data_IF_784460292610
#
_entry.id   IF_784460292610
#
_cell.length_a   1.000
_cell.length_b   1.000
_cell.length_c   1.000
_cell.angle_alpha   90.00
_cell.angle_beta   90.00
_cell.angle_gamma   90.00
#
_symmetry.space_group_name_H-M   'P 1'
#
loop_
_entity.id
_entity.type
_entity.pdbx_description
1 polymer ?
#
# COMPACT_ATOMS: atom_id res chain seq x y z
N UNK A 1 -17.74 6.47 4.24
CA UNK A 1 -16.46 5.35 4.01
C UNK A 1 -15.12 5.93 3.78
N UNK A 2 -14.43 5.95 4.38
CA UNK A 2 -12.95 6.54 3.62
C UNK A 2 -12.68 5.45 2.86
N UNK A 3 -11.76 5.98 1.89
CA UNK A 3 -11.32 5.82 0.30
C UNK A 3 -10.52 5.88 -0.21
N UNK A 4 -10.69 5.58 -1.45
CA UNK A 4 -9.33 5.98 -2.71
C UNK A 4 -8.04 6.25 -1.87
N UNK A 5 -7.37 7.16 -1.77
CA UNK A 5 -5.66 7.24 -1.11
C UNK A 5 -5.65 7.52 -0.05
N UNK A 6 -6.69 8.02 0.79
CA UNK A 6 -6.72 7.81 2.14
C UNK A 6 -6.41 6.47 2.61
N UNK A 7 -7.62 5.45 2.18
CA UNK A 7 -7.86 4.39 2.78
C UNK A 7 -6.41 3.48 2.67
N UNK A 8 -5.10 3.65 1.51
CA UNK A 8 -4.29 2.76 1.38
C UNK A 8 -3.65 3.97 2.09
N UNK A 9 -3.33 5.16 2.34
CA UNK A 9 -2.06 5.77 3.17
C UNK A 9 -2.29 5.88 4.90
N UNK A 10 -3.71 5.56 5.13
CA UNK A 10 -4.13 5.60 6.49
C UNK A 10 -3.63 6.58 7.05
N UNK A 11 -3.67 7.86 6.13
CA UNK A 11 -3.50 9.36 6.85
C UNK A 11 -3.77 10.30 5.74
N UNK A 12 -4.29 11.86 5.91
CA UNK A 12 -4.76 12.54 5.43
C UNK A 12 -3.85 12.87 3.92
N UNK A 13 -3.92 13.19 2.97
CA UNK A 13 -2.85 13.12 1.57
C UNK A 13 -1.72 14.45 1.97
N UNK A 14 -0.56 14.55 1.65
CA UNK A 14 -0.25 15.89 1.83
C UNK A 14 -0.64 17.06 2.27
N UNK A 15 -1.83 17.43 1.20
CA UNK A 15 -2.49 18.79 1.18
C UNK A 15 -3.56 18.69 2.73
N UNK A 16 -3.75 17.87 3.25
CA UNK A 16 -4.95 17.81 4.42
C UNK A 16 -5.87 17.23 4.07
N UNK A 17 -5.91 16.63 2.52
CA UNK A 17 -7.13 15.67 2.49
C UNK A 17 -7.24 14.66 2.63
N UNK A 18 -8.68 14.37 3.03
CA UNK A 18 -9.62 13.13 3.31
C UNK A 18 -10.67 12.50 2.12
N UNK A 19 -10.56 11.28 1.61
CA UNK A 19 -11.56 11.14 0.42
C UNK A 19 -12.54 10.24 1.45
N UNK A 20 -13.76 10.61 0.92
CA UNK A 20 -14.54 9.65 1.73
C UNK A 20 -15.79 9.47 0.35
N UNK A 21 -16.70 8.16 0.86
CA UNK A 21 -17.51 7.73 -0.18
C UNK A 21 -18.58 8.23 0.75
N UNK A 22 -20.07 8.99 0.24
CA UNK A 22 -21.34 9.23 0.83
C UNK A 22 -21.94 8.55 0.05
N UNK A 23 -23.76 8.17 0.13
CA UNK A 23 -24.66 7.92 -0.11
C UNK A 23 -24.95 8.97 -1.09
N UNK A 24 -24.94 10.46 -0.56
CA UNK A 24 -25.50 11.16 -1.99
C UNK A 24 -24.53 12.07 -1.59
N UNK A 25 -24.48 13.27 -2.61
CA UNK A 25 -23.47 14.02 -3.17
C UNK A 25 -23.08 15.15 -1.99
N UNK A 26 -22.14 14.96 -1.56
CA UNK A 26 -22.17 16.24 -0.34
C UNK A 26 -20.93 16.96 -1.58
N UNK A 27 -20.81 18.34 -0.71
CA UNK A 27 -19.86 19.35 -0.73
C UNK A 27 -18.84 18.97 -0.41
N UNK A 28 -17.59 19.74 0.28
CA UNK A 28 -16.39 19.50 0.55
C UNK A 28 -16.68 20.31 2.02
N UNK A 29 -15.77 20.00 2.90
CA UNK A 29 -15.85 20.14 4.39
C UNK A 29 -14.39 20.57 4.55
N UNK A 30 -14.46 22.08 4.67
CA UNK A 30 -12.84 22.24 4.81
C UNK A 30 -13.09 22.61 7.15
N UNK A 31 -12.17 21.95 7.25
CA UNK A 31 -11.65 22.08 8.53
C UNK A 31 -10.70 22.81 8.64
N UNK A 32 -9.71 23.46 10.00
CA UNK A 32 -8.53 24.19 9.54
C UNK A 32 -7.31 22.79 9.51
N UNK A 33 -6.24 22.75 8.51
CA UNK A 33 -5.30 21.75 8.53
C UNK A 33 -6.07 20.75 7.33
N UNK A 34 -7.20 20.42 7.50
CA UNK A 34 -8.33 19.49 6.89
C UNK A 34 -9.29 19.78 5.96
N UNK A 35 -9.17 19.13 4.43
CA UNK A 35 -9.88 19.10 4.00
C UNK A 35 -11.00 17.49 3.34
N UNK A 36 -12.21 17.43 4.26
CA UNK A 36 -12.93 16.19 3.47
C UNK A 36 -13.43 16.49 2.06
N UNK A 37 -13.41 15.21 1.58
CA UNK A 37 -13.28 15.02 -0.43
C UNK A 37 -14.52 14.30 -0.47
N UNK A 38 -15.68 14.13 0.12
CA UNK A 38 -16.91 13.07 -0.41
C UNK A 38 -17.16 13.05 -1.69
N UNK A 39 -17.51 11.87 -2.48
CA UNK A 39 -17.89 11.75 -3.21
C UNK A 39 -19.45 10.58 -3.81
N UNK A 40 -20.15 10.51 -4.42
CA UNK A 40 -20.75 9.41 -4.68
C UNK A 40 -19.92 8.06 -4.61
N UNK A 41 -20.72 7.00 -4.27
CA UNK A 41 -20.09 5.60 -4.73
C UNK A 41 -20.94 4.33 -3.88
N UNK A 42 -20.45 3.23 -3.92
CA UNK A 42 -21.59 2.56 -3.14
C UNK A 42 -21.31 2.35 -1.59
N UNK A 43 -22.22 1.75 -1.26
CA UNK A 43 -22.19 1.66 0.11
C UNK A 43 -21.04 0.60 1.21
N UNK A 44 -20.66 0.54 1.59
CA UNK A 44 -19.46 -0.37 2.61
C UNK A 44 -20.62 -1.89 2.42
N UNK A 45 -18.99 -2.62 2.22
CA UNK A 45 -19.94 -4.27 2.09
C UNK A 45 -19.34 -5.22 3.31
N UNK A 46 -20.35 -5.47 3.81
CA UNK A 46 -19.68 -6.56 5.54
C UNK A 46 -18.99 -7.64 4.88
N UNK A 47 -18.25 -7.84 6.05
CA UNK A 47 -17.44 -8.60 5.70
C UNK A 47 -15.87 -8.26 5.43
N UNK A 48 -16.14 -7.35 4.17
CA UNK A 48 -14.93 -7.33 3.52
C UNK A 48 -14.28 -5.96 4.16
N UNK A 49 -15.16 -4.26 4.04
CA UNK A 49 -15.04 -3.34 4.67
C UNK A 49 -14.82 -3.34 6.41
N UNK A 50 -14.57 -2.38 6.84
CA UNK A 50 -14.84 -2.17 8.33
C UNK A 50 -15.21 -1.31 8.99
N UNK A 51 -16.10 -1.64 9.88
CA UNK A 51 -16.04 -0.21 10.91
C UNK A 51 -14.80 0.63 11.32
N UNK A 52 -15.27 1.63 11.43
CA UNK A 52 -14.13 2.77 12.29
C UNK A 52 -14.89 3.78 13.03
N UNK A 53 -14.63 4.52 13.33
CA UNK A 53 -14.40 5.49 14.16
C UNK A 53 -15.74 6.57 14.18
N UNK A 54 -16.27 6.59 15.03
CA UNK A 54 -17.43 7.62 15.13
C UNK A 54 -18.84 7.08 14.05
N UNK A 55 -18.67 5.59 13.51
CA UNK A 55 -19.69 5.62 12.92
C UNK A 55 -19.40 5.27 11.28
N UNK A 56 -18.36 5.83 11.40
CA UNK A 56 -17.74 5.46 9.61
C UNK A 56 -17.00 4.32 9.23
N UNK A 57 -17.00 4.38 8.02
CA UNK A 57 -16.61 3.26 7.74
C UNK A 57 -14.86 3.16 7.06
N UNK A 58 -13.92 1.96 7.02
CA UNK A 58 -13.00 1.97 6.46
C UNK A 58 -12.78 0.63 5.49
N UNK A 59 -12.74 1.25 3.72
CA UNK A 59 -12.56 0.37 2.90
C UNK A 59 -11.31 -0.84 2.81
N UNK A 60 -11.67 -1.95 2.90
CA UNK A 60 -10.43 -3.21 2.98
C UNK A 60 -9.95 -2.24 1.79
N UNK A 61 -8.57 -3.21 2.36
CA UNK A 61 -7.24 -3.07 1.32
C UNK A 61 -7.77 -3.71 -0.05
N UNK A 62 -8.14 -4.59 -0.40
CA UNK A 62 -8.93 -5.22 -1.60
C UNK A 62 -9.78 -3.88 -2.16
N UNK A 63 -10.71 -3.52 -1.43
CA UNK A 63 -11.72 -2.23 -2.26
C UNK A 63 -10.84 -1.09 -2.43
N UNK A 64 -10.05 -0.70 -1.39
CA UNK A 64 -9.25 0.63 -1.61
C UNK A 64 -8.49 0.29 -2.96
N UNK A 65 -7.71 -0.62 -3.45
CA UNK A 65 -6.88 -0.80 -4.49
C UNK A 65 -7.68 -1.07 -5.68
N UNK A 66 -8.73 -1.23 -5.64
CA UNK A 66 -9.91 -0.97 -7.30
C UNK A 66 -10.46 0.19 -7.44
N UNK A 67 -10.93 1.13 -5.81
CA UNK A 67 -10.81 2.56 -5.90
C UNK A 67 -9.77 3.46 -6.14
N UNK A 68 -8.59 2.84 -6.45
CA UNK A 68 -7.28 3.45 -6.83
C UNK A 68 -7.63 3.85 -8.50
N UNK A 69 -8.34 2.43 -8.70
CA UNK A 69 -7.80 2.15 -10.03
C UNK A 69 -8.77 2.63 -11.20
N UNK A 70 -9.88 3.73 -10.23
CA UNK A 70 -11.10 4.14 -11.19
C UNK A 70 -10.45 5.40 -11.86
N UNK A 71 -11.21 5.50 -12.99
CA UNK A 71 -10.71 6.37 -14.26
C UNK A 71 -11.53 7.75 -13.60
N UNK A 72 -10.18 9.04 -13.20
CA UNK A 72 -10.75 10.14 -11.84
C UNK A 72 -10.42 11.17 -13.39
N UNK A 73 -11.25 11.93 -13.36
CA UNK A 73 -10.91 13.17 -14.68
C UNK A 73 -10.35 14.01 -13.18
N UNK A 74 -9.34 14.45 -13.31
CA UNK A 74 -8.94 15.74 -12.30
C UNK A 74 -9.14 17.05 -12.85
N UNK A 75 -9.73 17.37 -11.03
CA UNK A 75 -10.16 18.60 -10.84
C UNK A 75 -9.63 19.48 -9.89
N UNK A 76 -8.47 18.93 -9.01
CA UNK A 76 -7.99 19.10 -7.84
C UNK A 76 -6.62 18.93 -7.85
N UNK A 77 -5.50 20.15 -7.01
CA UNK A 77 -4.35 20.26 -6.53
C UNK A 77 -4.34 18.72 -6.01
N UNK A 78 -4.54 18.06 -5.53
CA UNK A 78 -4.56 16.63 -5.36
C UNK A 78 -5.36 15.81 -5.46
N UNK A 79 -4.37 14.45 -6.02
CA UNK A 79 -5.27 13.65 -6.79
C UNK A 79 -5.91 12.51 -5.52
N UNK A 80 -7.39 12.35 -6.06
CA UNK A 80 -8.04 11.06 -5.09
C UNK A 80 -6.75 9.80 -5.03
N UNK A 81 -7.07 9.31 -6.41
CA UNK A 81 -6.32 7.96 -6.87
C UNK A 81 -4.52 8.20 -6.37
N UNK A 82 -4.11 7.03 -6.26
CA UNK A 82 -2.61 6.48 -6.45
C UNK A 82 -2.41 6.71 -8.24
N UNK A 83 -1.49 7.59 -8.47
CA UNK A 83 -1.09 7.43 -9.80
C UNK A 83 -0.58 5.97 -10.17
N UNK A 84 0.19 5.57 -11.07
CA UNK A 84 0.40 4.18 -11.25
C UNK A 84 1.23 4.03 -11.11
N UNK A 85 2.37 4.48 -10.51
CA UNK A 85 4.22 4.50 -10.16
C UNK A 85 3.73 3.92 -8.67
N UNK A 86 2.77 4.57 -7.80
CA UNK A 86 2.36 5.03 -6.61
C UNK A 86 1.52 3.52 -6.17
N UNK A 87 0.93 2.66 -6.94
CA UNK A 87 0.20 1.80 -7.05
C UNK A 87 0.85 0.38 -7.27
N UNK A 88 1.84 0.92 -7.99
CA UNK A 88 3.06 -0.47 -8.14
C UNK A 88 3.67 -0.60 -7.19
N UNK A 89 4.21 0.30 -6.94
CA UNK A 89 5.12 0.76 -5.29
C UNK A 89 4.47 0.05 -4.05
N UNK A 90 3.48 0.46 -3.68
CA UNK A 90 2.58 0.29 -2.65
C UNK A 90 1.93 -1.54 -2.83
N UNK A 91 1.83 -2.02 -4.19
CA UNK A 91 1.79 -3.61 -4.28
C UNK A 91 3.11 -4.16 -3.90
N UNK A 92 4.20 -3.44 -4.63
CA UNK A 92 5.47 -4.18 -4.13
C UNK A 92 5.95 -4.26 -2.91
N UNK A 93 5.38 -3.42 -1.65
CA UNK A 93 5.51 -3.29 -0.49
C UNK A 93 4.45 -4.63 -0.12
N UNK A 94 4.12 -4.63 -0.50
CA UNK A 94 2.66 -5.85 -0.12
C UNK A 94 3.48 -6.97 -0.28
N UNK A 95 3.59 -7.01 -1.65
CA UNK A 95 4.45 -8.27 -1.43
C UNK A 95 5.86 -8.72 -0.82
N UNK A 96 6.97 -7.66 -0.80
CA UNK A 96 7.72 -8.01 0.12
C UNK A 96 7.65 -8.20 2.04
N UNK A 97 6.62 -7.63 2.30
CA UNK A 97 5.88 -8.09 3.67
C UNK A 97 5.49 -9.13 3.73
N UNK A 98 4.66 -9.43 2.91
CA UNK A 98 3.82 -10.51 3.08
C UNK A 98 3.72 -11.39 2.11
N UNK A 99 4.38 -11.60 1.25
CA UNK A 99 4.53 -12.80 0.46
C UNK A 99 3.23 -12.63 -0.81
N UNK A 100 3.53 -13.84 -2.16
CA UNK A 100 2.80 -13.66 -2.66
C UNK A 100 1.61 -14.67 -2.53
N UNK A 101 1.68 -15.49 -1.39
CA UNK A 101 0.08 -15.72 -0.95
C UNK A 101 -0.94 -14.80 -0.68
N UNK A 102 -0.30 -13.58 -0.01
CA UNK A 102 -1.30 -13.14 0.95
C UNK A 102 -1.61 -11.84 -0.77
N UNK A 103 -0.78 -11.69 -1.54
CA UNK A 103 -1.46 -10.75 -2.64
C UNK A 103 -2.43 -11.45 -3.45
N UNK A 104 -1.93 -13.05 -3.92
CA UNK A 104 -3.13 -13.40 -4.34
C UNK A 104 -4.13 -13.63 -3.93
N UNK A 105 -4.34 -13.98 -2.49
CA UNK A 105 -5.76 -13.75 -2.03
C UNK A 105 -6.16 -12.17 -1.93
N UNK A 106 -5.22 -11.14 -2.09
CA UNK A 106 -5.58 -9.89 -1.92
C UNK A 106 -6.52 -9.92 -3.38
N UNK A 107 -5.87 -10.32 -4.58
CA UNK A 107 -6.26 -10.21 -5.77
C UNK A 107 -7.89 -10.94 -6.09
N UNK A 108 -7.89 -11.65 -5.47
CA UNK A 108 -8.93 -12.92 -5.62
C UNK A 108 -9.85 -12.47 -4.63
N UNK A 109 -9.86 -11.76 -3.56
CA UNK A 109 -10.65 -10.85 -3.03
C UNK A 109 -10.95 -9.59 -3.65
N UNK A 110 -10.22 -8.76 -4.34
CA UNK A 110 -10.92 -7.77 -5.01
C UNK A 110 -11.64 -8.34 -6.28
N UNK A 111 -11.25 -9.49 -6.95
CA UNK A 111 -12.07 -9.65 -7.82
C UNK A 111 -14.02 -10.26 -7.17
N UNK A 112 -13.57 -10.69 -6.41
CA UNK A 112 -14.75 -10.84 -5.95
C UNK A 112 -15.40 -9.15 -5.23
N UNK A 113 -15.20 -8.37 -4.75
CA UNK A 113 -15.80 -6.73 -4.36
C UNK A 113 -15.81 -6.64 -5.97
N UNK A 114 -15.38 -6.74 -6.68
CA UNK A 114 -15.51 -5.88 -8.26
C UNK A 114 -16.50 -6.27 -8.95
N UNK A 115 -17.28 -7.85 -8.80
CA UNK A 115 -17.83 -8.13 -9.05
C UNK A 115 -19.42 -8.15 -8.35
N UNK A 116 -19.21 -7.09 -7.57
CA UNK A 116 -20.41 -6.63 -6.44
C UNK A 116 -20.62 -5.89 -7.05
N UNK A 117 -19.38 -5.36 -7.21
CA UNK A 117 -19.80 -3.88 -6.89
C UNK A 117 -19.56 -2.81 -8.45
N UNK A 118 -19.01 -3.88 -9.58
CA UNK A 118 -19.17 -3.38 -11.07
C UNK A 118 -17.90 -2.64 -11.11
N UNK A 119 -16.71 -3.10 -11.06
CA UNK A 119 -15.40 -2.37 -11.17
C UNK A 119 -14.74 -3.94 -11.96
N UNK A 120 -15.26 -4.76 -12.79
CA UNK A 120 -14.61 -5.47 -13.21
C UNK A 120 -13.13 -4.91 -14.14
N UNK A 121 -13.36 -4.04 -14.79
CA UNK A 121 -12.51 -2.92 -15.47
C UNK A 121 -11.24 -2.72 -14.57
N UNK A 122 -11.76 -2.47 -13.29
CA UNK A 122 -10.59 -2.44 -12.51
C UNK A 122 -9.50 -3.40 -11.60
N UNK A 123 -10.68 -4.30 -11.61
CA UNK A 123 -10.07 -5.97 -10.77
C UNK A 123 -9.44 -6.33 -12.16
N UNK A 124 -9.64 -6.39 -13.37
CA UNK A 124 -8.78 -7.08 -14.55
C UNK A 124 -7.17 -5.91 -14.87
N UNK A 125 -7.46 -4.96 -14.23
CA UNK A 125 -5.93 -4.23 -14.63
C UNK A 125 -5.48 -4.41 -13.03
N UNK A 126 -5.54 -4.56 -11.86
CA UNK A 126 -5.13 -4.84 -10.96
C UNK A 126 -4.36 -6.38 -10.57
N UNK A 127 -4.92 -7.22 -11.44
CA UNK A 127 -4.81 -8.54 -11.74
C UNK A 127 -3.52 -8.65 -12.79
N UNK A 128 -3.61 -7.81 -13.53
CA UNK A 128 -2.27 -7.44 -14.74
C UNK A 128 -1.40 -6.75 -13.97
N UNK A 129 -1.11 -6.20 -13.01
CA UNK A 129 -0.14 -5.20 -12.76
C UNK A 129 0.56 -6.29 -11.89
N UNK A 130 -0.61 -7.02 -10.58
CA UNK A 130 -0.33 -8.13 -9.62
C UNK A 130 0.70 -8.80 -10.75
N UNK A 131 0.02 -9.26 -12.18
CA UNK A 131 0.49 -10.35 -12.93
C UNK A 131 2.32 -10.20 -13.14
N UNK A 132 2.67 -9.38 -13.66
CA UNK A 132 3.65 -8.36 -14.11
C UNK A 132 4.64 -8.49 -12.96
N UNK A 133 3.84 -7.90 -11.74
CA UNK A 133 5.24 -7.94 -10.36
C UNK A 133 5.49 -9.19 -10.16
N UNK A 134 4.73 -9.97 -10.60
CA UNK A 134 5.21 -12.33 -10.24
C UNK A 134 5.84 -12.56 -11.39
N UNK A 135 5.88 -11.52 -12.60
CA UNK A 135 6.71 -12.38 -13.57
C UNK A 135 5.66 -13.32 -14.45
N UNK A 136 4.38 -13.06 -14.12
CA UNK A 136 3.64 -14.02 -14.53
C UNK A 136 2.70 -13.68 -16.07
N UNK A 137 3.09 -12.31 -16.43
CA UNK A 137 2.31 -11.33 -16.94
C UNK A 137 3.72 -10.86 -17.66
N UNK A 138 3.40 -9.87 -18.90
CA UNK A 138 4.43 -9.02 -19.46
C UNK A 138 3.87 -7.79 -19.59
N UNK A 139 2.84 -7.00 -18.95
CA UNK A 139 2.29 -6.02 -19.05
C UNK A 139 3.30 -4.77 -18.41
N UNK A 140 3.55 -3.48 -19.23
CA UNK A 140 4.59 -2.63 -19.10
C UNK A 140 4.23 -2.17 -17.44
N UNK A 141 4.97 -2.04 -16.58
CA UNK A 141 5.41 -1.66 -15.14
C UNK A 141 5.96 -0.15 -15.38
N UNK A 142 5.54 0.72 -14.59
CA UNK A 142 6.13 2.18 -15.08
C UNK A 142 7.15 2.57 -13.34
N UNK A 143 6.69 1.79 -12.14
CA UNK A 143 7.48 2.03 -11.45
C UNK A 143 9.14 1.48 -11.22
N UNK A 144 10.30 2.03 -11.27
CA UNK A 144 11.68 1.68 -11.19
C UNK A 144 11.74 0.41 -10.27
N UNK A 145 11.35 0.21 -9.16
CA UNK A 145 11.02 -1.08 -8.30
C UNK A 145 10.12 -2.23 -8.92
N UNK A 146 8.64 -1.94 -9.71
CA UNK A 146 8.52 -3.14 -10.70
C UNK A 146 8.67 -3.54 -11.53
N UNK A 147 9.74 -2.47 -12.29
CA UNK A 147 10.53 -2.71 -13.61
C UNK A 147 11.62 -3.53 -13.01
N UNK A 148 12.22 -3.24 -11.95
CA UNK A 148 13.38 -4.13 -11.27
C UNK A 148 12.97 -5.31 -11.08
N UNK A 149 11.64 -5.54 -10.06
CA UNK A 149 11.14 -7.09 -10.00
C UNK A 149 10.81 -7.63 -11.18
N UNK A 150 9.98 -7.34 -12.00
CA UNK A 150 9.86 -8.21 -13.05
C UNK A 150 11.40 -8.88 -14.01
N UNK A 151 12.15 -8.25 -13.48
CA UNK A 151 13.17 -8.84 -14.21
C UNK A 151 13.90 -9.61 -12.96
N UNK A 152 13.27 -10.17 -11.64
CA UNK A 152 14.27 -11.06 -11.03
C UNK A 152 15.12 -10.00 -10.16
N UNK A 153 15.35 -8.73 -9.83
CA UNK A 153 16.13 -7.70 -9.14
C UNK A 153 15.77 -6.86 -8.14
N UNK A 154 14.22 -7.17 -7.75
CA UNK A 154 13.67 -6.81 -6.70
C UNK A 154 14.43 -6.37 -5.54
N UNK A 155 15.26 -5.29 -5.49
CA UNK A 155 15.88 -4.97 -4.14
C UNK A 155 14.57 -4.18 -3.03
N UNK A 156 15.00 -4.60 -1.87
CA UNK A 156 14.69 -4.13 -0.38
C UNK A 156 15.54 -2.88 -0.37
N UNK A 157 14.56 -1.41 -1.46
CA UNK A 157 15.40 0.27 -0.43
C UNK A 157 15.56 -0.04 0.43
N UNK A 158 14.51 0.14 1.26
CA UNK A 158 13.80 0.70 2.87
C UNK A 158 14.99 -0.29 3.89
N UNK A 159 15.24 -1.76 3.58
CA UNK A 159 16.14 -2.43 4.50
C UNK A 159 18.03 -1.91 4.08
N UNK A 160 17.52 -1.21 2.87
CA UNK A 160 19.28 -0.62 2.69
C UNK A 160 19.03 0.41 3.54
N UNK A 161 18.31 1.15 4.00
CA UNK A 161 18.26 2.37 4.22
C UNK A 161 18.50 2.21 6.08
N UNK A 162 17.78 1.00 7.00
CA UNK A 162 17.90 0.86 7.88
C UNK A 162 19.43 -0.01 7.85
N UNK A 163 19.83 -0.85 7.29
CA UNK A 163 21.44 -1.56 6.95
C UNK A 163 22.15 -0.39 7.07
N UNK A 164 21.84 0.79 6.55
CA UNK A 164 22.90 2.00 6.57
C UNK A 164 22.83 2.66 7.64
N UNK A 165 21.87 2.86 8.51
CA UNK A 165 21.48 3.44 9.68
C UNK A 165 22.00 2.43 10.76
N UNK A 166 21.74 0.92 10.76
CA UNK A 166 22.28 0.35 11.76
C UNK A 166 24.15 0.26 11.44
N UNK A 167 24.99 0.12 10.46
CA UNK A 167 26.04 0.21 10.21
C UNK A 167 26.83 1.41 10.87
N UNK A 168 26.34 2.68 10.58
CA UNK A 168 26.37 3.59 11.37
C UNK A 168 26.77 3.98 12.34
N UNK A 169 25.27 3.18 13.40
CA UNK A 169 25.29 3.18 14.98
C UNK A 169 26.52 2.06 15.42
N UNK A 170 26.72 0.66 14.39
CA UNK A 170 27.63 -0.09 14.99
C UNK A 170 29.21 0.77 14.36
N UNK A 171 29.28 1.33 13.86
CA UNK A 171 30.72 2.18 13.23
C UNK A 171 31.08 2.75 14.66
N UNK A 172 30.11 3.77 14.98
CA UNK A 172 30.38 4.45 16.37
C UNK A 172 30.45 3.87 18.22
N UNK A 173 29.87 2.79 17.34
CA UNK A 173 29.67 1.96 19.22
C UNK A 173 30.46 0.21 19.06
N UNK A 174 32.11 1.02 19.20
CA UNK A 174 33.17 -0.13 18.59
C UNK A 174 32.85 -1.29 20.02
N UNK A 175 32.51 -2.63 19.73
CA UNK A 175 32.05 -4.01 20.69
C UNK A 175 33.18 -3.93 21.27
N UNK A 176 33.16 -4.02 22.98
CA UNK A 176 34.25 -3.90 23.72
C UNK A 176 34.42 -5.68 23.39
N UNK A 177 35.92 -6.47 23.07
CA UNK A 177 36.87 -7.42 22.59
C UNK A 177 36.13 -8.26 23.88
N UNK A 178 35.34 -8.71 24.10
CA UNK A 178 34.72 -9.75 25.09
C UNK A 178 36.06 -11.07 24.31
N UNK A 179 36.70 -11.48 24.02
CA UNK A 179 37.74 -12.51 23.96
C UNK A 179 38.97 -11.99 24.80
N UNK A 180 38.79 -12.41 26.28
CA UNK A 180 40.03 -12.67 27.20
C UNK A 180 39.50 -13.53 28.42
N UNK A 181 40.08 -14.75 28.18
CA UNK A 181 40.16 -15.97 29.40
C UNK A 181 38.96 -17.34 28.68
N UNK A 182 39.90 -18.11 28.21
CA UNK A 182 39.88 -18.99 28.44
C UNK A 182 41.00 -19.49 29.38
N UNK A 183 40.59 -19.84 30.68
CA UNK A 183 42.30 -20.54 31.55
C UNK A 183 42.48 -21.98 30.82
N UNK A 184 43.20 -21.99 30.76
CA UNK A 184 44.00 -23.74 30.62
C UNK A 184 43.81 -23.89 31.78
N UNK A 185 43.10 -25.22 32.38
CA UNK A 185 43.43 -26.31 33.36
C UNK A 185 44.21 -26.66 32.67
N UNK A 186 45.71 -26.71 32.79
CA UNK A 186 46.69 -28.00 33.34
C UNK A 186 46.38 -28.17 35.05
N UNK A 187 45.85 -29.24 34.82
CA UNK A 187 46.03 -30.15 35.82
C UNK A 187 46.09 -31.74 35.56
N UNK A 188 47.18 -32.32 35.12
CA UNK A 188 47.62 -33.74 35.61
C UNK A 188 49.35 -34.03 35.56
#
# INVERSE_FOLDING_TARGET
>A
MIVDRTALEQRPAEDGSIFLITESRSTNLKLPGITFRPRSGPAPIEGYDRPFLAGLWMSSQPRALLDNLRLTRQRSHMRRTFSREELEEYIDKILRNSGETVLNKLRDQAQDIASQLGMEVEAKNLSSIIGSMMGTKNEPLLSDLGISRSKGLGSDKDRLIFFEQLRGILAQHPFANRWMHFKNHDEC
#
